data_IF_607621563261
#
_entry.id   IF_607621563261
#
_cell.length_a   1.000
_cell.length_b   1.000
_cell.length_c   1.000
_cell.angle_alpha   90.00
_cell.angle_beta   90.00
_cell.angle_gamma   90.00
#
_symmetry.space_group_name_H-M   'P 1'
#
loop_
_entity.id
_entity.type
_entity.pdbx_description
1 polymer ?
#
# COMPACT_ATOMS: atom_id res chain seq x y z
N UNK A 1 7.74 -0.44 10.42
CA UNK A 1 6.64 -0.87 9.41
C UNK A 1 5.52 -1.63 10.16
N UNK A 2 4.20 -1.84 9.25
CA UNK A 2 3.00 -2.00 9.80
C UNK A 2 3.02 -3.52 9.05
N UNK A 3 2.12 -4.57 9.67
CA UNK A 3 1.68 -5.91 8.95
C UNK A 3 0.62 -5.54 8.41
N UNK A 4 0.35 -6.07 6.84
CA UNK A 4 -0.47 -5.87 6.04
C UNK A 4 -1.27 -7.38 5.95
N UNK A 5 -2.39 -7.60 6.17
CA UNK A 5 -2.59 -8.49 6.23
C UNK A 5 -3.80 -8.63 4.56
N UNK A 6 -3.85 -9.75 3.38
CA UNK A 6 -4.33 -9.44 2.61
C UNK A 6 -5.22 -10.94 2.11
N UNK A 7 -5.81 -10.70 0.95
CA UNK A 7 -6.43 -12.10 0.73
C UNK A 7 -5.98 -12.44 -0.48
N UNK A 8 -5.46 -13.62 -0.96
CA UNK A 8 -4.88 -13.90 -2.31
C UNK A 8 -5.69 -14.01 -3.29
N UNK A 9 -5.32 -13.33 -4.30
CA UNK A 9 -6.13 -12.85 -5.47
C UNK A 9 -6.52 -14.41 -6.20
N UNK A 10 -5.59 -15.37 -6.05
CA UNK A 10 -5.78 -15.97 -6.93
C UNK A 10 -6.46 -17.74 -5.80
N UNK A 11 -5.79 -17.85 -4.97
CA UNK A 11 -5.78 -18.83 -4.12
C UNK A 11 -6.92 -18.35 -2.76
N UNK A 12 -7.41 -17.24 -2.61
CA UNK A 12 -8.07 -16.98 -1.27
C UNK A 12 -7.47 -17.37 -0.09
N UNK A 13 -6.41 -17.43 -0.32
CA UNK A 13 -5.92 -17.76 1.02
C UNK A 13 -5.11 -16.29 1.67
N UNK A 14 -5.43 -16.54 3.08
CA UNK A 14 -4.40 -15.40 4.42
C UNK A 14 -3.12 -15.05 3.53
N UNK A 15 -2.40 -14.10 3.04
CA UNK A 15 -1.22 -13.42 3.17
C UNK A 15 -0.78 -12.36 4.03
N UNK A 16 0.29 -12.26 4.86
CA UNK A 16 0.48 -11.70 5.92
C UNK A 16 2.43 -10.52 4.88
N UNK A 17 1.85 -9.74 5.00
CA UNK A 17 3.02 -9.02 4.46
C UNK A 17 3.48 -7.84 4.95
N UNK A 18 5.12 -7.25 6.07
CA UNK A 18 5.51 -5.97 6.40
C UNK A 18 5.81 -4.89 5.21
N UNK A 19 5.15 -4.00 5.44
CA UNK A 19 5.09 -3.10 4.48
C UNK A 19 5.27 -1.74 5.23
N UNK A 20 6.10 -0.68 4.49
CA UNK A 20 6.61 0.66 4.76
C UNK A 20 5.34 1.29 5.88
N UNK A 21 5.37 1.82 6.68
CA UNK A 21 4.69 2.63 7.34
C UNK A 21 4.47 4.33 7.46
N UNK A 22 3.51 4.43 6.47
CA UNK A 22 3.65 5.77 5.58
C UNK A 22 1.90 6.08 6.37
N UNK A 23 1.86 7.29 6.57
CA UNK A 23 0.54 7.84 7.86
C UNK A 23 0.25 9.38 6.64
N UNK A 24 -1.06 9.29 7.13
CA UNK A 24 -1.83 10.89 6.22
C UNK A 24 -3.13 10.69 7.34
N UNK A 25 -3.22 11.51 8.40
CA UNK A 25 -4.17 11.31 9.15
C UNK A 25 -4.37 9.96 9.87
N UNK A 26 -5.60 9.51 9.81
CA UNK A 26 -6.45 8.32 9.93
C UNK A 26 -6.31 7.36 8.96
N UNK A 27 -5.44 7.55 7.80
CA UNK A 27 -5.13 6.68 6.54
C UNK A 27 -3.78 6.16 6.83
N UNK A 28 -3.82 4.91 5.90
CA UNK A 28 -2.03 4.22 5.79
C UNK A 28 -1.92 4.44 3.95
N UNK A 29 -0.75 4.72 3.70
CA UNK A 29 -0.40 5.07 2.15
C UNK A 29 0.34 3.19 1.80
N UNK A 30 -0.11 3.02 1.03
CA UNK A 30 1.03 1.57 0.59
C UNK A 30 1.43 1.93 -0.74
N UNK A 31 2.63 2.09 -0.88
CA UNK A 31 3.44 2.01 -2.01
C UNK A 31 3.64 0.98 -2.48
N UNK A 32 3.42 0.62 -3.71
CA UNK A 32 3.60 -0.79 -4.31
C UNK A 32 5.04 -0.81 -5.14
N UNK A 33 5.98 0.21 -4.66
CA UNK A 33 7.50 0.01 -5.25
C UNK A 33 7.88 -1.67 -5.37
N UNK A 34 7.73 -2.27 -3.95
CA UNK A 34 8.94 -3.29 -4.54
C UNK A 34 10.38 -3.29 -4.51
N UNK A 35 10.83 -2.39 -3.65
CA UNK A 35 12.40 -1.66 -3.99
C UNK A 35 12.90 -1.35 -5.27
N UNK A 36 12.20 -0.95 -5.80
CA UNK A 36 12.23 -0.63 -7.24
C UNK A 36 12.27 -1.89 -8.21
N UNK A 37 11.22 -2.72 -7.93
CA UNK A 37 11.42 -3.96 -8.70
C UNK A 37 10.78 -4.11 -10.40
N UNK A 38 10.78 -4.31 -11.19
CA UNK A 38 9.95 -4.23 -12.86
C UNK A 38 9.08 -4.85 -12.27
N UNK A 39 8.09 -5.48 -11.02
CA UNK A 39 7.40 -6.21 -11.33
C UNK A 39 6.74 -6.01 -9.82
N UNK A 40 4.92 -5.85 -10.07
CA UNK A 40 4.57 -5.50 -8.38
C UNK A 40 4.43 -6.34 -7.36
N UNK A 41 4.56 -5.84 -6.18
CA UNK A 41 4.54 -6.77 -5.32
C UNK A 41 2.71 -7.69 -5.23
N UNK A 42 3.05 -8.84 -4.75
CA UNK A 42 1.96 -9.84 -4.74
C UNK A 42 0.51 -8.88 -4.02
N UNK A 43 1.05 -8.82 -3.02
CA UNK A 43 0.09 -7.61 -2.34
C UNK A 43 -0.91 -7.16 -2.49
N UNK A 44 -0.11 -6.60 -3.51
CA UNK A 44 -1.43 -5.32 -4.76
C UNK A 44 -2.11 -6.12 -5.07
N UNK A 45 -1.99 -6.79 -6.15
CA UNK A 45 -3.18 -7.53 -7.10
C UNK A 45 -4.38 -7.74 -5.88
N UNK A 46 -3.62 -8.75 -4.25
CA UNK A 46 -4.64 -8.99 -3.77
C UNK A 46 -5.77 -7.79 -3.02
N UNK A 47 -5.08 -6.82 -3.29
CA UNK A 47 -5.94 -5.85 -2.61
C UNK A 47 -7.05 -5.03 -3.55
N UNK A 48 -6.07 -5.36 -5.00
CA UNK A 48 -7.29 -5.06 -5.70
C UNK A 48 -8.50 -5.75 -6.13
N UNK A 49 -7.78 -7.39 -6.08
CA UNK A 49 -9.13 -7.98 -6.26
C UNK A 49 -10.32 -8.36 -5.05
N UNK A 50 -9.45 -8.32 -3.25
CA UNK A 50 -10.17 -8.06 -2.12
C UNK A 50 -9.67 -7.04 -1.27
N UNK A 51 -10.34 -5.25 -1.57
CA UNK A 51 -9.99 -4.61 -1.05
C UNK A 51 -9.89 -4.44 0.85
N UNK A 52 -11.25 -5.08 1.17
CA UNK A 52 -10.97 -5.12 2.42
C UNK A 52 -9.98 -6.31 3.20
N UNK A 53 -8.78 -5.22 4.06
CA UNK A 53 -7.84 -5.57 4.34
C UNK A 53 -7.86 -5.36 5.83
N UNK A 54 -6.63 -5.95 6.58
CA UNK A 54 -6.29 -5.71 7.88
C UNK A 54 -4.63 -5.31 8.20
N UNK A 55 -4.76 -4.25 9.18
CA UNK A 55 -3.43 -3.72 9.27
C UNK A 55 -3.07 -3.69 10.44
N UNK A 56 -2.21 -3.92 11.49
CA UNK A 56 -1.33 -3.92 12.04
C UNK A 56 -0.21 -3.33 12.33
N UNK A 57 -0.33 -2.16 13.26
CA UNK A 57 0.58 -1.09 13.31
C UNK A 57 1.16 -0.98 15.03
N UNK A 58 2.15 -1.57 15.39
CA UNK A 58 2.36 -1.92 16.55
C UNK A 58 1.07 -3.15 17.19
N UNK A 59 0.43 -2.27 18.34
CA UNK A 59 -0.19 -3.07 19.21
C UNK A 59 -1.24 -3.00 18.81
N UNK A 60 -1.28 -2.21 17.53
CA UNK A 60 -3.24 -1.85 17.09
C UNK A 60 -3.44 -2.65 16.03
N UNK A 61 -4.52 -2.82 15.89
CA UNK A 61 -4.96 -4.05 14.77
C UNK A 61 -6.50 -3.67 14.36
N UNK A 62 -6.51 -2.88 13.21
CA UNK A 62 -8.09 -2.21 12.03
C UNK A 62 -8.03 -3.26 11.04
N UNK A 63 -9.58 -2.83 10.45
CA UNK A 63 -9.81 -3.29 9.51
C UNK A 63 -9.69 -2.11 8.33
N UNK A 64 -9.39 -2.01 7.25
CA UNK A 64 -9.37 -0.95 6.13
C UNK A 64 -9.74 -1.17 5.01
N UNK A 65 -10.18 -0.49 3.90
CA UNK A 65 -10.62 -0.44 2.96
C UNK A 65 -9.68 0.45 2.11
N UNK A 66 -9.05 -0.85 0.96
CA UNK A 66 -7.84 -0.05 -0.10
C UNK A 66 -8.57 0.50 -1.36
N UNK A 67 -8.14 1.86 -1.78
CA UNK A 67 -8.07 2.12 -3.20
C UNK A 67 -7.30 2.27 -3.69
N UNK A 68 -7.08 2.35 -5.43
CA UNK A 68 -5.84 2.63 -5.88
C UNK A 68 -6.09 4.10 -5.65
N UNK A 69 -5.12 5.12 -5.67
CA UNK A 69 -5.57 6.68 -6.29
C UNK A 69 -4.64 6.82 -7.52
N UNK A 70 -5.26 7.91 -8.55
CA UNK A 70 -4.61 8.19 -9.68
C UNK A 70 -4.70 10.14 -10.18
N UNK A 71 -3.82 10.25 -10.88
CA UNK A 71 -3.83 11.57 -10.83
C UNK A 71 -3.49 12.74 -9.78
N UNK A 72 -3.94 13.51 -9.33
CA UNK A 72 -3.96 14.69 -8.45
C UNK A 72 -3.49 13.54 -7.30
N UNK A 73 -4.40 13.23 -6.63
CA UNK A 73 -4.54 12.66 -5.77
C UNK A 73 -3.49 11.15 -5.27
N UNK A 74 -2.60 11.02 -6.86
CA UNK A 74 -1.44 10.18 -6.34
C UNK A 74 -0.36 11.13 -6.31
N UNK A 75 -0.11 11.68 -7.14
CA UNK A 75 1.25 13.24 -7.17
C UNK A 75 0.69 13.72 -5.49
N UNK A 76 -0.07 14.13 -4.94
CA UNK A 76 -0.46 14.40 -3.09
C UNK A 76 0.40 13.31 -2.49
N UNK A 77 -0.40 11.63 -2.45
CA UNK A 77 0.44 10.63 -1.90
C UNK A 77 1.92 10.63 -2.04
N UNK A 78 2.30 10.59 -3.14
CA UNK A 78 3.98 10.20 -3.50
C UNK A 78 4.22 11.81 -2.46
N UNK A 79 4.51 12.52 -2.58
CA UNK A 79 4.77 13.78 -1.75
C UNK A 79 4.61 12.85 -0.36
N UNK A 80 3.48 13.06 0.20
CA UNK A 80 3.32 12.27 1.91
C UNK A 80 4.53 10.98 2.02
N UNK A 81 4.51 10.15 0.88
CA UNK A 81 5.36 9.14 1.12
C UNK A 81 6.94 9.03 1.00
N UNK A 82 7.11 10.51 0.22
CA UNK A 82 8.57 10.69 0.21
C UNK A 82 9.33 11.35 1.52
N UNK A 83 8.09 12.01 2.20
CA UNK A 83 8.38 12.87 3.71
C UNK A 83 8.86 11.15 4.43
N UNK A 84 8.29 10.12 4.79
CA UNK A 84 8.91 8.67 5.21
C UNK A 84 9.60 8.31 4.32
N UNK A 85 10.14 8.16 3.22
CA UNK A 85 11.29 7.64 2.11
C UNK A 85 11.55 8.22 1.50
N UNK A 86 12.51 9.04 1.53
CA UNK A 86 13.41 10.20 0.54
C UNK A 86 13.78 9.71 -0.74
N UNK A 87 13.88 7.98 -0.29
CA UNK A 87 14.31 7.00 -2.09
C UNK A 87 13.48 6.94 -2.73
N UNK A 88 12.41 7.06 -2.66
CA UNK A 88 11.05 6.18 -3.56
C UNK A 88 11.19 7.04 -4.76
N UNK A 89 12.44 8.02 -5.54
CA UNK A 89 12.28 8.69 -6.61
C UNK A 89 13.44 7.84 -7.27
N UNK A 90 14.65 7.15 -6.35
CA UNK A 90 15.34 5.92 -6.90
C UNK A 90 14.66 5.25 -7.51
N UNK A 91 13.29 4.75 -6.45
CA UNK A 91 13.07 3.25 -6.42
C UNK A 91 12.13 3.49 -8.49
N UNK A 92 11.24 4.15 -8.37
CA UNK A 92 10.84 4.52 -9.46
C UNK A 92 11.68 4.67 -10.99
N UNK A 93 13.05 4.88 -10.44
CA UNK A 93 13.73 4.66 -11.86
C UNK A 93 14.38 3.36 -11.90
N UNK A 94 14.47 3.17 -10.69
CA UNK A 94 14.65 1.22 -10.42
C UNK A 94 13.36 0.59 -11.43
N UNK A 95 12.36 1.05 -11.02
CA UNK A 95 11.24 0.17 -12.03
C UNK A 95 11.07 0.58 -13.04
N UNK A 96 12.42 1.14 -13.89
CA UNK A 96 12.00 0.94 -15.72
C UNK A 96 11.11 1.48 -16.46
N UNK A 97 10.23 2.00 -15.68
CA UNK A 97 8.53 2.56 -16.28
C UNK A 97 7.72 2.21 -16.18
N UNK A 98 8.13 1.24 -14.98
CA UNK A 98 6.39 0.34 -14.53
C UNK A 98 6.40 1.80 -13.53
N UNK A 99 4.80 1.72 -14.04
CA UNK A 99 3.71 2.82 -12.86
C UNK A 99 3.45 2.27 -11.42
N UNK A 100 4.34 2.95 -10.61
CA UNK A 100 4.06 2.07 -9.17
C UNK A 100 2.88 2.56 -8.43
N UNK A 101 1.87 1.55 -8.55
CA UNK A 101 0.92 1.96 -8.22
C UNK A 101 0.89 2.39 -6.25
N UNK A 102 -0.29 3.37 -5.80
CA UNK A 102 -0.28 3.95 -4.78
C UNK A 102 -2.03 3.57 -3.57
N UNK A 103 -1.67 2.63 -3.06
CA UNK A 103 -2.86 2.23 -2.22
C UNK A 103 -3.44 3.23 -1.00
N UNK A 104 -4.37 3.63 -1.01
CA UNK A 104 -4.40 4.55 0.05
C UNK A 104 -5.70 3.24 1.02
N UNK A 105 -5.09 3.00 2.34
CA UNK A 105 -6.27 2.02 3.12
C UNK A 105 -7.10 2.97 4.30
N UNK A 106 -8.02 3.32 3.69
CA UNK A 106 -8.85 4.15 5.05
C UNK A 106 -9.68 3.29 5.83
N UNK A 107 -9.95 3.74 7.43
CA UNK A 107 -10.72 2.54 8.45
C UNK A 107 -12.14 2.71 7.64
N UNK A 108 -12.12 0.97 8.13
CA UNK A 108 -13.48 0.93 7.27
C UNK A 108 -15.02 1.11 8.23
N UNK A 109 -16.09 1.98 7.90
CA UNK A 109 -16.41 2.67 8.47
C UNK A 109 -17.57 1.56 9.25
N UNK A 110 -17.46 2.39 11.04
CA UNK A 110 -18.71 1.64 11.70
C UNK A 110 -19.77 2.32 11.92
N UNK A 111 -20.85 1.35 11.71
CA UNK A 111 -22.14 1.96 11.77
C UNK A 111 -22.50 0.97 12.93
#
# INVERSE_FOLDING_TARGET
MVILTTVGAKSGKVRKNPVMRIVDGDRYVAVASAGGSTKHPGWYANMAAHPLVRLQDGATVGEYLAREVTGEEKTYYWGVAEQFWPHFPEYRELAQGRDIPIMVLQPRAQN
#
